data_IF_389235881626
#
_entry.id   IF_389235881626
#
_cell.length_a   1.000
_cell.length_b   1.000
_cell.length_c   1.000
_cell.angle_alpha   90.00
_cell.angle_beta   90.00
_cell.angle_gamma   90.00
#
_symmetry.space_group_name_H-M   'P 1'
#
loop_
_entity.id
_entity.type
_entity.pdbx_description
1 polymer ?
#
# COMPACT_ATOMS: atom_id res chain seq x y z
N UNK A 1 17.41 -15.69 -29.87
CA UNK A 1 17.71 -16.02 -29.02
C UNK A 1 18.30 -14.81 -27.71
N UNK A 2 19.54 -14.39 -28.54
CA UNK A 2 20.32 -12.86 -27.98
C UNK A 2 19.23 -12.00 -27.46
N UNK A 3 18.49 -11.70 -28.34
CA UNK A 3 17.34 -10.46 -27.80
C UNK A 3 16.63 -10.32 -26.28
N UNK A 4 16.08 -11.79 -26.54
CA UNK A 4 15.24 -12.22 -25.18
C UNK A 4 15.72 -12.45 -23.98
N UNK A 5 17.13 -12.92 -23.75
CA UNK A 5 18.05 -12.44 -22.67
C UNK A 5 18.34 -11.08 -22.19
N UNK A 6 18.70 -10.35 -23.30
CA UNK A 6 19.19 -9.22 -22.91
C UNK A 6 17.83 -8.23 -22.27
N UNK A 7 16.70 -8.30 -23.10
CA UNK A 7 15.16 -7.60 -22.64
C UNK A 7 15.40 -8.08 -21.08
N UNK A 8 15.33 -9.54 -20.50
CA UNK A 8 15.19 -10.37 -19.53
C UNK A 8 16.11 -9.84 -18.53
N UNK A 9 17.75 -9.65 -19.00
CA UNK A 9 18.61 -9.25 -18.16
C UNK A 9 18.31 -7.78 -17.43
N UNK A 10 17.97 -7.00 -18.23
CA UNK A 10 17.31 -5.82 -17.86
C UNK A 10 16.28 -5.51 -17.65
N UNK A 11 15.17 -6.25 -17.25
CA UNK A 11 13.40 -6.39 -16.68
C UNK A 11 14.66 -6.94 -14.99
N UNK A 12 15.69 -7.45 -15.07
CA UNK A 12 15.58 -8.61 -13.78
C UNK A 12 16.49 -7.32 -13.58
N UNK A 13 17.47 -6.38 -13.51
CA UNK A 13 18.02 -5.37 -13.20
C UNK A 13 17.32 -4.55 -12.46
N UNK A 14 15.90 -4.62 -13.52
CA UNK A 14 15.03 -3.10 -13.08
C UNK A 14 14.71 -3.45 -11.56
N UNK A 15 13.73 -4.63 -11.67
CA UNK A 15 13.63 -5.44 -10.11
C UNK A 15 14.14 -5.45 -9.79
N UNK A 16 15.11 -5.66 -9.16
CA UNK A 16 16.31 -5.98 -8.27
C UNK A 16 16.58 -4.54 -7.39
N UNK A 17 17.01 -3.82 -8.29
CA UNK A 17 16.99 -2.35 -8.29
C UNK A 17 15.81 -1.74 -7.43
N UNK A 18 14.69 -1.85 -7.35
CA UNK A 18 13.27 -1.93 -7.05
C UNK A 18 13.09 -2.02 -5.48
N UNK A 19 13.75 -3.67 -5.71
CA UNK A 19 13.85 -4.58 -4.58
C UNK A 19 14.43 -4.00 -3.28
N UNK A 20 15.92 -3.57 -3.85
CA UNK A 20 16.97 -2.79 -2.74
C UNK A 20 16.16 -1.71 -2.72
N UNK A 21 15.47 -0.59 -2.86
CA UNK A 21 15.37 0.38 -2.26
C UNK A 21 14.09 0.31 -1.38
N UNK A 22 13.00 -0.72 -1.99
CA UNK A 22 11.72 -0.89 -1.12
C UNK A 22 12.40 -1.59 0.20
N UNK A 23 13.22 -2.39 0.15
CA UNK A 23 13.92 -2.72 1.94
C UNK A 23 14.77 -2.06 2.34
N UNK A 24 15.30 -0.71 1.80
CA UNK A 24 15.64 0.55 2.44
C UNK A 24 14.67 1.09 3.20
N UNK A 25 13.32 1.66 2.11
CA UNK A 25 12.19 2.73 2.51
C UNK A 25 11.28 1.74 4.00
N UNK A 26 10.69 0.36 3.73
CA UNK A 26 10.19 -0.69 4.77
C UNK A 26 10.86 -0.67 6.39
N UNK A 27 12.58 -0.23 5.93
CA UNK A 27 12.94 -0.21 7.37
C UNK A 27 13.51 1.08 8.18
N UNK A 28 12.46 2.17 7.59
CA UNK A 28 11.90 3.49 8.45
C UNK A 28 10.88 2.79 9.40
N UNK A 29 10.88 3.30 10.05
CA UNK A 29 10.11 2.56 11.75
C UNK A 29 8.76 3.46 11.67
N UNK A 30 7.90 3.25 11.06
CA UNK A 30 6.19 3.88 11.14
C UNK A 30 6.05 3.91 12.78
N UNK A 31 4.75 4.80 12.82
CA UNK A 31 4.02 4.33 13.94
C UNK A 31 2.34 4.14 13.83
N UNK A 32 2.04 2.95 13.64
CA UNK A 32 0.60 2.78 13.37
C UNK A 32 -0.63 3.71 13.70
N UNK A 33 -1.19 4.12 13.30
CA UNK A 33 -1.89 4.92 13.32
C UNK A 33 -3.45 4.21 13.51
N UNK A 34 -3.59 3.67 14.50
CA UNK A 34 -4.71 2.51 15.13
C UNK A 34 -5.79 3.79 15.85
N UNK A 35 -6.53 4.09 14.71
CA UNK A 35 -7.58 5.18 15.28
C UNK A 35 -9.12 3.85 15.75
N UNK A 36 -9.77 4.68 16.85
CA UNK A 36 -10.73 4.00 17.32
C UNK A 36 -12.11 3.57 16.37
N UNK A 37 -12.26 4.23 15.19
CA UNK A 37 -13.21 4.43 14.36
C UNK A 37 -14.42 5.49 14.27
N UNK A 38 -14.43 5.90 15.56
CA UNK A 38 -15.75 7.03 15.94
C UNK A 38 -15.63 8.31 14.86
N UNK A 39 -14.59 8.62 14.28
CA UNK A 39 -14.67 9.38 13.24
C UNK A 39 -15.06 9.37 11.77
N UNK A 40 -14.77 8.00 11.93
CA UNK A 40 -15.17 7.49 10.22
C UNK A 40 -16.73 6.84 10.32
N UNK A 41 -17.18 6.84 11.57
CA UNK A 41 -18.49 5.94 11.75
C UNK A 41 -19.83 7.46 11.42
N UNK A 42 -18.91 8.66 11.97
CA UNK A 42 -19.87 10.12 12.12
C UNK A 42 -20.08 10.68 10.79
N UNK A 43 -18.47 10.43 10.10
CA UNK A 43 -18.54 10.42 8.50
C UNK A 43 -19.68 9.39 7.71
N UNK A 44 -19.55 8.71 7.83
CA UNK A 44 -20.22 7.57 6.97
C UNK A 44 -21.43 7.52 7.06
N UNK A 45 -22.28 7.84 8.34
CA UNK A 45 -23.51 8.53 8.89
C UNK A 45 -24.02 9.36 8.29
N UNK A 46 -22.85 10.78 7.85
CA UNK A 46 -23.45 12.19 7.81
C UNK A 46 -23.52 12.15 5.75
N UNK A 47 -22.86 10.75 4.94
CA UNK A 47 -22.74 11.17 3.50
C UNK A 47 -24.72 10.76 2.99
N UNK A 48 -24.61 11.60 2.74
CA UNK A 48 -26.03 11.62 2.08
C UNK A 48 -25.85 9.97 0.58
N UNK A 49 -24.86 9.50 0.75
CA UNK A 49 -24.60 8.11 -0.27
C UNK A 49 -23.79 7.12 0.38
N UNK A 50 -23.82 5.65 -0.13
CA UNK A 50 -23.33 4.67 0.25
C UNK A 50 -21.90 4.26 -0.45
N UNK A 51 -21.18 3.74 0.45
CA UNK A 51 -19.58 3.52 -0.75
C UNK A 51 -19.57 2.45 -1.54
N UNK A 52 -19.31 2.85 -2.42
CA UNK A 52 -19.05 1.48 -3.50
C UNK A 52 -18.29 0.15 -3.23
N UNK A 53 -18.45 -0.63 -3.34
CA UNK A 53 -17.78 -1.96 -3.03
C UNK A 53 -16.58 -1.38 -3.27
N UNK A 54 -15.35 -0.68 -3.99
CA UNK A 54 -14.44 -0.40 -4.66
C UNK A 54 -14.33 0.53 -3.63
N UNK A 55 -14.37 1.73 -3.23
CA UNK A 55 -14.13 2.63 -2.06
C UNK A 55 -14.34 1.63 -0.78
N UNK A 56 -14.98 0.60 -0.64
CA UNK A 56 -14.72 -0.28 0.74
C UNK A 56 -13.74 -1.09 0.53
N UNK A 57 -13.55 -1.75 -0.27
CA UNK A 57 -12.16 -2.49 -0.49
C UNK A 57 -10.96 -1.46 -0.40
N UNK A 58 -11.12 -0.37 -1.00
CA UNK A 58 -9.76 0.49 -1.12
C UNK A 58 -9.75 0.81 0.72
N UNK A 59 -10.56 1.32 1.07
CA UNK A 59 -10.36 1.65 2.66
C UNK A 59 -9.90 0.45 3.45
N UNK A 60 -10.77 -0.92 3.47
CA UNK A 60 -10.08 -1.95 3.88
C UNK A 60 -8.34 -2.08 3.81
N UNK A 61 -7.80 -1.89 3.09
CA UNK A 61 -6.34 -2.08 2.55
C UNK A 61 -5.67 -1.07 2.79
N UNK A 62 -5.87 0.48 3.30
CA UNK A 62 -5.64 1.61 3.50
C UNK A 62 -5.65 1.57 5.12
N UNK A 63 -6.78 0.69 5.90
CA UNK A 63 -6.83 0.55 7.22
C UNK A 63 -6.12 -0.36 7.72
N UNK A 64 -5.41 -1.35 6.74
CA UNK A 64 -4.55 -2.09 7.25
C UNK A 64 -3.15 -1.98 6.96
N UNK A 65 -2.93 -1.25 6.17
CA UNK A 65 -1.26 -0.81 5.77
C UNK A 65 -1.15 0.04 7.22
N UNK A 66 -2.07 0.95 7.61
CA UNK A 66 -1.99 2.19 8.41
C UNK A 66 -1.81 1.73 10.14
N UNK A 67 -2.22 0.67 10.03
CA UNK A 67 -1.71 -0.67 11.05
C UNK A 67 -0.95 -1.19 11.27
N UNK A 68 0.14 -1.67 9.98
CA UNK A 68 1.30 -2.40 10.26
C UNK A 68 2.49 -1.39 11.08
N UNK A 69 2.89 -1.64 11.79
CA UNK A 69 4.52 -1.11 12.53
C UNK A 69 5.67 -0.73 11.23
N UNK A 70 5.70 -1.31 10.41
CA UNK A 70 6.27 -0.99 9.25
C UNK A 70 5.85 0.37 8.09
N UNK A 71 6.57 1.47 7.84
CA UNK A 71 6.14 2.10 6.73
C UNK A 71 5.95 1.84 5.68
N UNK A 72 4.79 2.10 4.86
CA UNK A 72 4.36 1.43 3.41
C UNK A 72 5.42 1.92 2.54
#
# INVERSE_FOLDING_TARGET
AAWRRLAYDELLAGQVSLALVRAKVRRLSGRPLVGDGRIVEKLRAALPYSLTSSQEFALAEINADLADPERM
#
